data_IF_713733160556
#
_entry.id   IF_713733160556
#
_cell.length_a   1.000
_cell.length_b   1.000
_cell.length_c   1.000
_cell.angle_alpha   90.00
_cell.angle_beta   90.00
_cell.angle_gamma   90.00
#
_symmetry.space_group_name_H-M   'P 1'
#
loop_
_entity.id
_entity.type
_entity.pdbx_description
1 polymer ?
#
# COMPACT_ATOMS: atom_id res chain seq x y z
N UNK A 1 -2.58 -16.74 -0.77
CA UNK A 1 -1.30 -16.09 -0.45
C UNK A 1 -2.27 -14.25 0.22
N UNK A 2 -2.74 -13.73 -0.37
CA UNK A 2 -3.12 -12.53 -0.11
C UNK A 2 -3.93 -12.64 1.30
N UNK A 3 -5.04 -13.69 1.32
CA UNK A 3 -5.80 -13.62 2.23
C UNK A 3 -4.80 -13.82 3.84
N UNK A 4 -3.74 -14.73 3.95
CA UNK A 4 -2.96 -14.88 4.55
C UNK A 4 -1.83 -13.61 4.67
N UNK A 5 -1.34 -13.06 4.33
CA UNK A 5 -0.64 -12.15 4.16
C UNK A 5 -1.94 -10.69 5.02
N UNK A 6 -2.51 -10.42 4.27
CA UNK A 6 -3.82 -9.56 5.13
C UNK A 6 -4.22 -9.77 6.78
N UNK A 7 -4.70 -11.16 6.89
CA UNK A 7 -5.25 -11.58 8.13
C UNK A 7 -3.90 -11.73 9.34
N UNK A 8 -2.81 -11.92 8.40
CA UNK A 8 -1.52 -12.83 9.89
C UNK A 8 -1.22 -10.92 10.55
N UNK A 9 -0.59 -9.86 9.56
CA UNK A 9 -0.28 -8.83 10.66
C UNK A 9 -0.92 -8.13 11.24
N UNK A 10 -2.61 -8.10 10.82
CA UNK A 10 -4.06 -7.89 11.71
C UNK A 10 -3.94 -8.55 12.89
N UNK A 11 -4.19 -10.16 13.57
CA UNK A 11 -4.08 -10.63 13.89
C UNK A 11 -2.73 -10.97 14.81
N UNK A 12 -1.53 -10.43 14.23
CA UNK A 12 -0.57 -10.07 15.23
C UNK A 12 -0.78 -9.31 15.81
N UNK A 13 -0.93 -7.70 15.71
CA UNK A 13 -1.40 -6.69 16.21
C UNK A 13 -2.40 -6.61 17.39
N UNK A 14 -3.62 -7.69 17.17
CA UNK A 14 -4.80 -7.22 18.25
C UNK A 14 -4.50 -8.87 18.94
N UNK A 15 -3.54 -9.68 18.65
CA UNK A 15 -2.84 -10.84 19.89
C UNK A 15 -1.89 -9.94 20.55
N UNK A 16 -1.25 -9.25 20.54
CA UNK A 16 0.22 -8.37 21.31
C UNK A 16 -0.65 -7.30 21.53
N UNK A 17 -1.48 -6.83 21.26
CA UNK A 17 -2.30 -5.48 22.33
C UNK A 17 -2.02 -4.45 21.97
N UNK A 18 -1.58 -4.09 20.81
CA UNK A 18 -1.28 -3.36 19.60
C UNK A 18 -2.23 -2.74 19.09
N UNK A 19 -3.30 -3.51 18.83
CA UNK A 19 -4.70 -3.06 18.02
C UNK A 19 -5.78 -3.51 18.68
N UNK A 20 -6.86 -2.64 18.52
CA UNK A 20 -8.41 -3.28 18.93
C UNK A 20 -8.85 -4.28 18.12
N UNK A 21 -9.83 -5.35 18.47
CA UNK A 21 -10.09 -6.48 18.12
C UNK A 21 -10.62 -6.15 16.56
N UNK A 22 -11.30 -5.06 17.10
CA UNK A 22 -12.20 -4.10 15.73
C UNK A 22 -11.38 -4.30 14.31
N UNK A 23 -10.27 -4.46 14.68
CA UNK A 23 -8.99 -3.79 13.65
C UNK A 23 -9.33 -5.55 12.43
N UNK A 24 -9.77 -6.54 12.97
CA UNK A 24 -9.98 -7.55 12.34
C UNK A 24 -11.27 -7.44 11.55
N UNK A 25 -12.51 -6.96 11.86
CA UNK A 25 -13.56 -6.64 11.13
C UNK A 25 -13.02 -6.12 9.61
N UNK A 26 -11.80 -5.30 9.29
CA UNK A 26 -11.45 -4.83 8.27
C UNK A 26 -10.79 -6.13 7.12
N UNK A 27 -10.52 -7.20 7.81
CA UNK A 27 -10.18 -8.08 7.21
C UNK A 27 -11.52 -8.93 5.90
N UNK A 28 -12.55 -9.09 6.85
CA UNK A 28 -13.77 -9.68 5.94
C UNK A 28 -14.47 -8.72 5.04
N UNK A 29 -14.25 -7.30 5.20
CA UNK A 29 -14.58 -6.00 3.95
C UNK A 29 -13.61 -5.86 2.83
N UNK A 30 -12.21 -5.95 3.31
CA UNK A 30 -11.22 -6.42 2.28
C UNK A 30 -11.29 -7.51 1.18
N UNK A 31 -11.28 -8.81 2.58
CA UNK A 31 -11.19 -9.98 1.24
C UNK A 31 -12.46 -10.51 0.47
N UNK A 32 -13.53 -10.13 1.49
CA UNK A 32 -14.87 -10.65 0.28
C UNK A 32 -15.31 -9.50 -0.39
N UNK A 33 -14.22 -8.06 -0.45
CA UNK A 33 -13.96 -7.51 -1.64
C UNK A 33 -13.80 -8.18 -2.84
N UNK A 34 -12.31 -8.47 -2.17
CA UNK A 34 -11.39 -9.38 -3.37
C UNK A 34 -11.31 -10.65 -3.99
N UNK A 35 -12.68 -11.13 -3.05
CA UNK A 35 -12.52 -12.67 -3.52
C UNK A 35 -14.00 -12.24 -4.90
N UNK A 36 -14.97 -11.16 -4.27
CA UNK A 36 -16.04 -11.05 -5.57
C UNK A 36 -15.13 -10.76 -6.45
N UNK A 37 -14.64 -9.56 -6.76
CA UNK A 37 -13.76 -9.10 -7.68
C UNK A 37 -12.81 -10.49 -8.61
N UNK A 38 -12.11 -11.56 -7.63
CA UNK A 38 -11.82 -11.94 -8.36
C UNK A 38 -12.44 -13.67 -9.14
N UNK A 39 -13.32 -13.86 -8.95
CA UNK A 39 -14.64 -14.46 -8.84
C UNK A 39 -15.15 -14.21 -10.48
N UNK A 40 -15.42 -12.51 -10.49
CA UNK A 40 -15.82 -12.22 -11.65
C UNK A 40 -14.84 -12.15 -12.84
N UNK A 41 -13.36 -12.07 -12.52
CA UNK A 41 -12.11 -11.66 -13.62
C UNK A 41 -11.70 -13.79 -13.99
N UNK A 42 -12.10 -14.65 -13.07
CA UNK A 42 -12.09 -16.13 -13.17
C UNK A 42 -13.51 -16.61 -14.11
N UNK A 43 -14.49 -15.83 -13.61
CA UNK A 43 -16.11 -16.25 -14.42
C UNK A 43 -15.15 -16.48 -16.07
N UNK A 44 -14.98 -15.06 -16.53
CA UNK A 44 -14.51 -14.50 -17.94
C UNK A 44 -13.39 -15.17 -18.37
N UNK A 45 -12.52 -15.46 -17.71
CA UNK A 45 -11.80 -16.18 -17.85
C UNK A 45 -11.53 -17.66 -18.35
N UNK A 46 -12.81 -18.39 -17.79
CA UNK A 46 -13.10 -19.25 -17.58
C UNK A 46 -14.19 -19.76 -19.18
N UNK A 47 -14.81 -18.68 -19.34
CA UNK A 47 -16.06 -18.30 -20.47
C UNK A 47 -15.10 -18.55 -21.96
N UNK A 48 -13.97 -17.75 -21.79
CA UNK A 48 -12.88 -17.36 -22.76
C UNK A 48 -12.16 -18.73 -23.02
N UNK A 49 -11.90 -19.67 -22.17
CA UNK A 49 -11.02 -20.75 -22.43
C UNK A 49 -11.63 -21.87 -22.52
N UNK A 50 -12.88 -22.58 -21.82
CA UNK A 50 -14.30 -23.26 -22.42
C UNK A 50 -14.89 -22.58 -22.45
N UNK A 51 -15.51 -22.26 -23.74
CA UNK A 51 -17.03 -21.74 -24.41
C UNK A 51 -17.81 -22.41 -23.97
N UNK A 52 -19.07 -21.49 -23.48
CA UNK A 52 -20.01 -22.44 -23.27
C UNK A 52 -20.78 -23.23 -24.96
N UNK A 53 -20.63 -21.72 -25.82
CA UNK A 53 -21.58 -22.32 -27.13
C UNK A 53 -21.08 -21.84 -28.35
N UNK A 54 -21.79 -22.32 -29.35
CA UNK A 54 -21.07 -21.40 -30.51
C UNK A 54 -20.72 -20.25 -30.59
N UNK A 55 -21.84 -19.48 -30.12
CA UNK A 55 -21.60 -18.03 -30.37
C UNK A 55 -19.96 -17.20 -29.58
N UNK A 56 -19.93 -17.97 -28.72
CA UNK A 56 -18.91 -17.57 -27.45
C UNK A 56 -17.45 -18.22 -28.21
N UNK A 57 -17.39 -19.34 -28.83
CA UNK A 57 -16.04 -19.87 -29.48
C UNK A 57 -16.42 -19.02 -30.65
N UNK A 58 -16.61 -18.33 -31.59
CA UNK A 58 -16.62 -17.65 -32.63
C UNK A 58 -16.23 -16.12 -32.13
N UNK A 59 -16.80 -15.51 -31.15
CA UNK A 59 -16.49 -14.12 -30.43
C UNK A 59 -14.93 -14.49 -30.07
N UNK A 60 -14.70 -15.71 -29.37
CA UNK A 60 -12.95 -16.13 -29.07
C UNK A 60 -12.28 -15.79 -30.22
N UNK A 61 -12.33 -16.61 -31.05
CA UNK A 61 -12.07 -16.74 -32.65
C UNK A 61 -11.38 -15.47 -33.01
N UNK A 62 -12.37 -14.39 -33.46
CA UNK A 62 -12.59 -13.12 -33.69
C UNK A 62 -11.81 -12.44 -32.93
N UNK A 63 -11.78 -12.59 -31.43
CA UNK A 63 -10.73 -12.14 -30.35
C UNK A 63 -9.28 -12.02 -30.57
N UNK A 64 -9.05 -13.58 -30.51
CA UNK A 64 -7.91 -13.48 -31.34
C UNK A 64 -6.97 -13.56 -32.33
N UNK A 65 -7.96 -13.42 -33.53
CA UNK A 65 -7.20 -12.83 -34.79
C UNK A 65 -6.93 -11.65 -34.72
N UNK A 66 -8.05 -11.12 -33.94
CA UNK A 66 -7.54 -9.34 -34.01
C UNK A 66 -6.72 -9.04 -32.93
N UNK A 67 -6.42 -9.76 -31.91
CA UNK A 67 -5.21 -9.49 -31.17
C UNK A 67 -3.75 -9.60 -32.03
N UNK A 68 -3.75 -9.75 -32.55
CA UNK A 68 -2.67 -10.24 -33.27
C UNK A 68 -1.97 -8.94 -34.32
N UNK A 69 -3.31 -8.39 -34.51
CA UNK A 69 -3.20 -6.66 -35.64
C UNK A 69 -3.68 -5.64 -34.70
N UNK A 70 -4.24 -5.89 -33.55
CA UNK A 70 -4.76 -4.57 -32.62
C UNK A 70 -4.65 -4.81 -31.29
N UNK A 71 -3.52 -4.22 -30.81
CA UNK A 71 -2.95 -3.85 -29.77
C UNK A 71 -4.07 -3.91 -28.49
N UNK A 72 -5.50 -3.06 -28.77
CA UNK A 72 -6.62 -2.58 -27.86
C UNK A 72 -7.30 -4.09 -27.31
N UNK A 73 -7.41 -4.67 -28.83
CA UNK A 73 -7.95 -5.66 -28.32
C UNK A 73 -7.44 -6.93 -27.48
N UNK A 74 -6.09 -6.52 -27.19
CA UNK A 74 -5.46 -7.75 -26.62
C UNK A 74 -5.99 -7.45 -24.84
N UNK A 75 -6.75 -6.79 -24.53
CA UNK A 75 -6.97 -6.65 -23.02
C UNK A 75 -8.34 -7.01 -22.81
N UNK A 76 -8.83 -7.65 -24.14
CA UNK A 76 -10.51 -8.68 -24.28
C UNK A 76 -9.73 -9.70 -23.60
N UNK A 77 -8.84 -10.16 -24.00
CA UNK A 77 -8.23 -11.63 -23.72
C UNK A 77 -7.28 -11.60 -22.37
N UNK A 78 -6.86 -10.37 -21.79
CA UNK A 78 -6.43 -10.61 -20.51
C UNK A 78 -7.00 -10.15 -18.96
N UNK A 79 -7.07 -11.62 -18.43
CA UNK A 79 -8.43 -11.87 -17.50
C UNK A 79 -7.75 -10.66 -16.39
N UNK A 80 -6.37 -10.40 -16.33
CA UNK A 80 -6.43 -9.54 -15.08
C UNK A 80 -5.94 -10.34 -13.85
N UNK A 81 -5.66 -11.73 -13.83
CA UNK A 81 -5.77 -12.43 -12.92
C UNK A 81 -4.63 -12.62 -11.91
N UNK A 82 -3.52 -12.28 -12.27
CA UNK A 82 -2.45 -11.19 -11.67
C UNK A 82 -2.42 -10.59 -10.88
N UNK A 83 -3.31 -9.05 -11.37
CA UNK A 83 -3.27 -7.78 -10.77
C UNK A 83 -3.94 -7.50 -9.47
N UNK A 84 -3.15 -7.26 -8.57
CA UNK A 84 -3.50 -6.81 -7.48
C UNK A 84 -4.35 -6.13 -7.18
N UNK A 85 -5.63 -6.55 -6.13
CA UNK A 85 -6.83 -5.85 -5.82
C UNK A 85 -6.83 -4.77 -4.71
N UNK A 86 -7.29 -3.02 -4.85
CA UNK A 86 -7.32 -2.30 -4.56
C UNK A 86 -8.96 -2.36 -3.36
N UNK A 87 -8.32 -2.31 -2.09
CA UNK A 87 -9.53 -2.02 -1.43
C UNK A 87 -9.90 -0.76 -0.94
N UNK A 88 -10.03 -0.01 -2.16
CA UNK A 88 -10.70 1.85 -2.01
C UNK A 88 -12.02 2.31 -0.63
N UNK A 89 -12.73 1.03 -0.46
CA UNK A 89 -14.17 0.94 -0.08
C UNK A 89 -13.01 0.22 1.82
N UNK A 90 -11.52 0.48 1.72
CA UNK A 90 -11.51 -0.05 3.47
C UNK A 90 -11.28 0.64 4.20
N UNK A 91 -12.17 0.55 5.74
CA UNK A 91 -12.48 1.48 6.82
C UNK A 91 -11.00 1.73 7.43
N UNK A 92 -9.81 1.32 7.16
CA UNK A 92 -9.26 1.42 7.25
C UNK A 92 -7.98 2.82 6.51
N UNK A 93 -8.70 3.33 5.46
CA UNK A 93 -7.93 4.10 4.72
C UNK A 93 -8.26 5.37 5.15
N UNK A 94 -6.89 5.88 5.04
CA UNK A 94 -7.13 7.23 5.34
C UNK A 94 -7.35 8.92 4.48
N UNK A 95 -8.59 8.99 4.79
CA UNK A 95 -9.02 10.08 3.90
C UNK A 95 -8.73 11.92 3.96
N UNK A 96 -7.73 11.72 4.69
CA UNK A 96 -7.41 13.29 5.55
C UNK A 96 -6.40 14.03 5.06
N UNK A 97 -5.97 12.70 3.75
CA UNK A 97 -4.68 14.09 2.68
C UNK A 97 -5.50 14.55 1.34
N UNK A 98 -5.02 15.79 0.96
CA UNK A 98 -5.22 16.39 -0.18
C UNK A 98 -5.93 15.58 -1.51
N UNK A 99 -6.68 15.48 -2.05
CA UNK A 99 -7.40 14.96 -3.41
C UNK A 99 -6.33 14.98 -4.52
N UNK A 100 -6.08 13.37 -4.58
CA UNK A 100 -4.90 12.90 -4.83
C UNK A 100 -4.80 12.89 -6.59
N UNK A 101 -3.99 13.57 -7.11
CA UNK A 101 -4.29 14.01 -8.81
C UNK A 101 -3.39 12.70 -9.22
N UNK A 102 -3.78 11.54 -9.81
CA UNK A 102 -3.00 10.26 -10.10
C UNK A 102 -4.25 8.89 -9.51
N UNK A 103 -3.51 7.82 -10.38
CA UNK A 103 -3.96 6.72 -9.71
C UNK A 103 -2.90 5.91 -9.30
N UNK A 104 -1.35 6.54 -8.83
CA UNK A 104 -0.32 5.89 -8.30
C UNK A 104 -0.59 5.95 -6.82
N UNK A 105 -0.32 4.81 -5.81
CA UNK A 105 -0.05 4.58 -4.61
C UNK A 105 -1.60 5.70 -3.70
N UNK A 106 -2.67 5.36 -4.42
CA UNK A 106 -3.71 6.09 -3.15
C UNK A 106 -3.86 5.29 -2.20
N UNK A 107 -4.33 5.28 -0.97
CA UNK A 107 -4.85 4.83 0.34
C UNK A 107 -5.77 3.35 -0.10
N UNK A 108 -5.63 2.36 0.44
CA UNK A 108 -6.25 1.16 -0.18
C UNK A 108 -5.99 0.60 -1.72
N UNK A 109 -4.66 1.23 -2.12
CA UNK A 109 -3.65 0.38 -3.53
C UNK A 109 -2.52 -0.38 -2.94
N UNK A 110 -2.07 -1.33 -3.47
CA UNK A 110 -0.73 -1.36 -3.58
C UNK A 110 0.19 -0.89 -3.65
N UNK A 111 1.64 -0.97 -2.46
CA UNK A 111 2.89 0.21 -2.77
C UNK A 111 3.50 -0.17 -3.83
N UNK A 112 3.41 0.51 -4.64
CA UNK A 112 4.51 -0.02 -6.24
C UNK A 112 5.91 -0.41 -5.55
N UNK A 113 6.36 -1.18 -6.07
CA UNK A 113 8.16 -1.42 -5.86
C UNK A 113 8.30 -0.19 -6.41
N UNK A 114 10.06 -0.12 -6.00
CA UNK A 114 10.85 1.26 -6.41
C UNK A 114 12.23 0.70 -6.17
N UNK A 115 12.95 0.97 -7.21
CA UNK A 115 14.71 0.43 -6.82
C UNK A 115 14.64 2.22 -6.29
N UNK A 116 15.83 1.91 -5.29
CA UNK A 116 16.45 2.68 -4.51
C UNK A 116 17.76 2.14 -4.80
N UNK A 117 18.61 2.99 -4.24
CA UNK A 117 20.15 3.07 -3.97
C UNK A 117 20.64 3.49 -2.53
N UNK A 118 21.44 2.61 -2.06
CA UNK A 118 22.13 2.71 -0.71
C UNK A 118 23.78 2.44 -0.97
N UNK A 119 24.10 3.84 -1.29
CA UNK A 119 25.67 4.06 -1.54
C UNK A 119 25.31 3.32 -3.51
N UNK A 120 26.50 2.55 -3.18
CA UNK A 120 26.49 1.76 -4.61
C UNK A 120 25.30 0.20 -4.67
N UNK A 121 25.03 0.00 -3.12
CA UNK A 121 23.79 -1.40 -2.91
C UNK A 121 22.69 -0.69 -3.41
N UNK A 122 21.66 -1.70 -4.11
CA UNK A 122 20.25 -1.64 -4.63
C UNK A 122 19.58 -1.94 -3.57
N UNK A 123 18.48 -1.28 -3.74
CA UNK A 123 17.52 -1.12 -2.68
C UNK A 123 16.43 -1.55 -3.00
N UNK A 124 15.03 -2.71 -2.39
CA UNK A 124 13.39 -1.98 -3.02
C UNK A 124 12.76 -1.82 -2.26
N UNK A 125 11.41 -0.93 -2.57
CA UNK A 125 11.02 -0.52 -1.10
C UNK A 125 10.12 -1.82 -0.90
N UNK A 126 10.16 -2.97 -1.89
CA UNK A 126 8.90 -4.21 -0.75
C UNK A 126 10.24 -4.54 0.25
N UNK A 127 11.16 -4.84 -0.33
CA UNK A 127 12.15 -5.20 1.50
C UNK A 127 11.78 -4.93 2.38
N UNK A 128 11.33 -3.39 2.74
CA UNK A 128 10.98 -2.69 4.24
C UNK A 128 9.67 -3.25 4.40
N UNK A 129 8.76 -4.52 3.87
CA UNK A 129 6.84 -4.51 4.47
C UNK A 129 7.23 -5.89 5.22
N UNK A 130 6.05 -6.23 5.55
CA UNK A 130 6.00 -7.61 6.38
C UNK A 130 6.30 -7.46 7.69
N UNK A 131 7.20 -6.97 8.45
CA UNK A 131 7.44 -6.76 9.62
C UNK A 131 6.60 -5.71 10.58
N UNK A 132 6.59 -4.34 9.98
CA UNK A 132 5.70 -3.08 10.40
C UNK A 132 5.06 -2.48 9.55
N UNK A 133 4.70 -1.02 10.24
CA UNK A 133 4.54 -0.04 9.18
C UNK A 133 5.56 0.65 8.79
N UNK A 134 5.41 1.04 7.35
CA UNK A 134 6.22 1.74 6.64
C UNK A 134 5.68 3.29 6.47
N UNK A 135 6.49 4.41 7.12
CA UNK A 135 6.77 5.23 6.70
C UNK A 135 7.85 5.68 5.67
N UNK A 136 7.43 6.01 4.06
CA UNK A 136 8.29 5.54 3.08
C UNK A 136 8.11 7.65 2.96
N UNK A 137 9.32 8.72 3.40
CA UNK A 137 9.01 9.61 3.40
C UNK A 137 10.32 10.53 2.41
N UNK A 138 9.76 11.53 1.13
CA UNK A 138 9.99 11.84 0.22
C UNK A 138 10.69 13.56 0.20
N UNK A 139 12.27 13.37 0.36
CA UNK A 139 12.79 14.57 0.76
C UNK A 139 12.08 15.56 1.63
N UNK A 140 11.91 14.96 3.21
CA UNK A 140 11.45 15.51 4.00
C UNK A 140 12.23 16.77 4.43
N UNK A 141 11.60 17.51 5.15
CA UNK A 141 12.36 19.15 5.94
C UNK A 141 13.13 18.43 6.83
N UNK A 142 13.83 18.77 7.61
CA UNK A 142 15.40 18.71 8.53
C UNK A 142 14.33 18.37 9.91
N UNK A 143 13.38 19.46 9.94
CA UNK A 143 12.03 18.71 11.04
C UNK A 143 11.59 17.95 10.95
N UNK A 144 10.95 17.76 10.16
CA UNK A 144 10.19 16.55 9.65
C UNK A 144 10.88 14.81 9.80
N UNK A 145 11.97 14.90 9.30
CA UNK A 145 12.98 13.57 9.48
C UNK A 145 12.97 13.68 10.64
N UNK A 146 13.71 14.44 11.51
CA UNK A 146 14.09 14.32 13.14
C UNK A 146 12.17 14.06 13.40
N UNK A 147 12.25 14.20 13.57
CA UNK A 147 10.58 13.72 13.77
C UNK A 147 9.61 12.47 13.72
N UNK A 148 10.21 12.04 12.38
CA UNK A 148 9.99 10.68 12.02
C UNK A 148 10.52 10.01 12.38
N UNK A 149 12.03 9.99 12.59
CA UNK A 149 12.88 9.50 13.14
C UNK A 149 12.70 9.21 14.86
N UNK A 150 12.36 9.88 15.67
CA UNK A 150 11.59 9.91 16.52
C UNK A 150 10.19 8.89 16.99
N UNK A 151 9.16 9.04 16.17
CA UNK A 151 8.37 8.12 15.85
C UNK A 151 8.95 6.58 15.92
N UNK A 152 10.33 6.61 14.85
CA UNK A 152 10.48 4.56 14.87
C UNK A 152 11.20 5.12 16.07
N UNK A 153 12.25 5.65 16.80
CA UNK A 153 12.49 5.42 18.09
C UNK A 153 11.72 4.92 19.51
N UNK A 154 10.76 5.50 19.31
CA UNK A 154 9.70 5.43 20.21
C UNK A 154 8.56 3.64 20.51
N UNK A 155 8.89 3.06 19.38
CA UNK A 155 8.77 1.75 18.76
C UNK A 155 9.16 0.74 18.62
N UNK A 156 10.80 1.37 18.72
CA UNK A 156 11.63 0.11 18.93
C UNK A 156 11.56 -1.14 19.09
N UNK A 157 10.46 -1.10 20.26
CA UNK A 157 10.60 -2.00 21.27
C UNK A 157 9.46 -2.80 21.38
N UNK A 158 8.63 -2.29 20.67
CA UNK A 158 7.27 -2.88 20.03
C UNK A 158 7.48 -4.22 19.32
N UNK A 159 6.56 -5.15 19.42
CA UNK A 159 6.80 -6.28 18.69
C UNK A 159 6.66 -6.21 17.11
N UNK A 160 6.38 -5.47 16.56
CA UNK A 160 6.69 -4.52 15.45
C UNK A 160 6.45 -3.50 14.71
N UNK A 161 7.79 -3.14 14.79
CA UNK A 161 8.17 -1.39 15.14
C UNK A 161 7.78 -0.80 13.71
N UNK A 162 8.02 0.61 13.93
CA UNK A 162 7.69 1.19 12.97
C UNK A 162 8.60 1.28 11.90
N UNK A 163 9.04 1.44 10.40
CA UNK A 163 10.52 1.86 10.05
C UNK A 163 10.22 3.21 9.21
N UNK A 164 11.26 4.03 9.14
CA UNK A 164 11.10 5.02 8.28
C UNK A 164 11.66 5.08 7.22
N UNK A 165 11.62 4.83 5.78
CA UNK A 165 12.32 4.78 4.97
C UNK A 165 12.65 6.37 4.27
N UNK A 166 13.60 7.32 4.93
CA UNK A 166 13.65 8.48 3.87
C UNK A 166 14.31 8.15 2.50
N UNK A 167 13.92 8.80 1.72
CA UNK A 167 14.51 8.84 0.24
C UNK A 167 15.05 10.42 -0.20
N UNK A 168 15.87 11.00 -0.50
CA UNK A 168 16.90 11.95 -0.81
C UNK A 168 18.29 12.30 0.20
N UNK A 169 18.35 13.67 0.13
CA UNK A 169 19.58 13.88 1.08
C UNK A 169 19.68 13.51 2.18
N UNK A 170 20.54 12.83 2.52
CA UNK A 170 20.67 12.16 3.80
C UNK A 170 20.45 10.42 3.87
N UNK A 171 19.51 9.91 3.10
CA UNK A 171 18.93 8.73 3.09
C UNK A 171 18.91 8.27 1.91
N UNK A 172 18.08 7.15 1.36
CA UNK A 172 18.32 6.16 -0.27
C UNK A 172 18.25 7.19 -1.07
N UNK A 173 18.34 7.24 -2.37
CA UNK A 173 18.63 7.57 -3.44
C UNK A 173 17.84 7.09 -4.48
N UNK A 174 16.87 8.06 -5.12
CA UNK A 174 15.70 7.79 -6.15
C UNK A 174 16.69 8.19 -7.50
N UNK A 175 17.80 7.91 -7.71
CA UNK A 175 18.51 8.00 -8.82
C UNK A 175 17.76 8.01 -10.50
N UNK A 176 16.87 6.80 -10.52
CA UNK A 176 16.18 6.79 -11.59
C UNK A 176 14.98 7.26 -11.67
N UNK A 177 14.20 8.01 -10.69
CA UNK A 177 12.94 8.69 -10.51
C UNK A 177 11.60 7.58 -10.59
N UNK A 178 12.05 6.58 -10.22
CA UNK A 178 11.07 5.20 -10.10
C UNK A 178 10.26 5.74 -8.93
N UNK A 179 10.83 5.80 -7.93
CA UNK A 179 9.88 6.13 -6.54
C UNK A 179 8.83 7.75 -6.64
N UNK A 180 9.55 8.57 -6.99
CA UNK A 180 8.56 9.17 -7.38
C UNK A 180 7.65 9.19 -8.63
N UNK A 181 8.07 8.96 -9.61
CA UNK A 181 7.50 8.72 -10.73
C UNK A 181 6.07 7.37 -10.17
N UNK A 182 6.45 6.39 -9.53
CA UNK A 182 5.26 5.26 -9.71
C UNK A 182 4.31 5.66 -7.81
N UNK A 183 5.10 6.90 -7.37
CA UNK A 183 4.51 6.72 -6.11
C UNK A 183 3.28 8.47 -6.30
N UNK A 184 3.96 8.87 -7.57
CA UNK A 184 3.34 10.44 -7.84
C UNK A 184 3.61 11.25 -6.66
N UNK A 185 4.94 10.74 -6.19
CA UNK A 185 5.34 11.13 -4.67
C UNK A 185 6.06 13.18 -5.21
N UNK A 186 6.18 14.42 -4.81
CA UNK A 186 6.92 15.54 -4.64
C UNK A 186 7.78 15.80 -3.32
N UNK A 187 8.86 16.49 -3.40
CA UNK A 187 9.61 16.62 -2.10
C UNK A 187 8.53 16.76 -1.00
N UNK A 188 8.43 16.64 -0.02
CA UNK A 188 8.16 16.57 1.25
C UNK A 188 7.00 15.62 1.61
N UNK A 189 6.60 14.84 0.40
CA UNK A 189 5.21 13.61 0.71
C UNK A 189 5.97 12.52 1.58
N UNK A 190 5.09 12.07 1.87
CA UNK A 190 5.12 11.27 3.52
C UNK A 190 4.07 9.81 2.70
N UNK A 191 4.35 8.41 3.13
CA UNK A 191 3.17 7.59 2.23
C UNK A 191 3.47 6.62 3.91
N UNK A 192 2.55 6.41 4.67
CA UNK A 192 2.21 5.15 5.14
C UNK A 192 1.63 3.88 4.45
N UNK A 193 2.52 2.98 5.05
CA UNK A 193 2.40 1.82 4.04
C UNK A 193 2.26 0.14 5.31
N UNK A 194 1.03 -0.47 5.15
CA UNK A 194 0.84 -1.39 5.70
C UNK A 194 1.57 -2.31 5.84
N UNK A 195 1.76 -3.79 6.83
CA UNK A 195 2.87 -4.61 6.77
C UNK A 195 2.63 -5.42 5.46
N UNK A 196 1.31 -5.49 5.70
CA UNK A 196 0.75 -6.51 3.91
C UNK A 196 0.83 -5.59 2.78
N UNK A 197 2.04 -4.36 2.79
CA UNK A 197 2.30 -3.55 1.24
C UNK A 197 1.27 -2.49 0.96
N UNK A 198 0.34 -2.28 1.31
CA UNK A 198 -0.88 -1.53 1.16
C UNK A 198 -0.64 -0.04 1.71
N UNK A 199 -1.27 1.03 1.25
CA UNK A 199 -1.09 2.50 1.14
C UNK A 199 -2.42 2.44 2.12
N UNK A 200 -2.18 2.87 3.27
CA UNK A 200 -2.94 3.45 4.61
C UNK A 200 -3.24 4.72 4.35
N UNK A 201 -2.20 5.24 4.06
CA UNK A 201 -2.46 7.11 4.00
C UNK A 201 -1.16 7.94 3.24
N UNK A 202 -1.37 8.80 2.48
CA UNK A 202 -0.39 9.52 1.95
C UNK A 202 -0.81 10.91 2.08
N UNK A 203 0.40 11.66 1.89
CA UNK A 203 0.44 13.29 2.70
C UNK A 203 1.28 13.98 1.74
N UNK A 204 1.01 15.43 1.07
CA UNK A 204 2.14 15.79 0.36
C UNK A 204 3.02 16.80 1.17
N UNK A 205 2.61 17.35 2.07
CA UNK A 205 3.81 17.81 3.19
C UNK A 205 2.97 17.89 4.75
N UNK A 206 2.83 16.77 5.44
CA UNK A 206 2.16 16.82 6.57
C UNK A 206 2.98 17.01 7.94
N UNK A 207 2.32 17.80 8.88
CA UNK A 207 2.87 17.88 9.63
C UNK A 207 2.83 16.82 10.85
N UNK A 208 4.46 16.48 12.10
CA UNK A 208 4.28 15.23 12.15
C UNK A 208 3.50 14.85 13.21
N UNK A 209 2.23 15.90 13.70
CA UNK A 209 1.05 15.71 14.59
C UNK A 209 -0.13 14.59 13.42
N UNK A 210 -0.07 14.86 12.82
CA UNK A 210 -1.08 14.16 11.37
C UNK A 210 -0.57 12.79 11.05
N UNK A 211 0.43 12.79 10.89
CA UNK A 211 1.61 11.56 10.79
C UNK A 211 1.70 10.19 12.31
N UNK A 212 1.49 11.02 13.68
CA UNK A 212 1.48 10.82 15.12
C UNK A 212 -0.14 9.76 14.65
N UNK A 213 -0.84 10.85 14.69
CA UNK A 213 -2.40 10.57 14.86
C UNK A 213 -2.88 9.35 13.83
N UNK A 214 -2.05 9.16 12.63
CA UNK A 214 -2.06 7.68 11.59
C UNK A 214 -1.60 7.10 12.07
N UNK A 215 -0.65 6.77 13.25
CA UNK A 215 0.19 5.76 13.96
C UNK A 215 -0.45 5.57 15.23
N UNK A 216 -1.43 6.27 15.54
CA UNK A 216 -1.95 6.12 17.31
C UNK A 216 -2.88 4.89 17.53
N UNK A 217 -3.54 4.29 16.36
CA UNK A 217 -4.29 3.52 16.36
C UNK A 217 -3.58 2.19 16.69
N UNK A 218 -2.25 1.81 16.00
CA UNK A 218 -1.29 0.50 16.05
C UNK A 218 -0.43 0.47 16.89
N UNK A 219 0.09 2.08 17.80
CA UNK A 219 0.79 1.75 18.79
C UNK A 219 0.86 2.86 19.73
N UNK A 220 0.26 2.02 20.81
CA UNK A 220 0.15 2.71 22.11
C UNK A 220 0.62 3.93 22.93
N UNK A 221 1.93 3.44 22.69
CA UNK A 221 3.15 4.43 23.07
C UNK A 221 2.70 6.10 22.35
N UNK A 222 2.94 5.67 21.02
CA UNK A 222 2.19 6.97 20.33
C UNK A 222 1.31 7.70 20.71
N UNK A 223 0.29 6.99 21.19
CA UNK A 223 -1.01 7.66 21.60
C UNK A 223 -0.83 8.45 23.28
N UNK A 224 0.34 7.68 23.76
CA UNK A 224 0.43 8.10 25.15
C UNK A 224 1.24 9.80 25.46
N UNK A 225 2.35 9.89 24.08
CA UNK A 225 3.24 11.13 24.26
C UNK A 225 2.10 11.65 23.70
N UNK A 226 1.31 11.83 22.89
CA UNK A 226 0.29 13.05 22.19
C UNK A 226 0.02 13.94 23.00
N UNK A 227 -0.81 12.83 24.31
CA UNK A 227 -1.57 13.72 25.38
C UNK A 227 -1.14 14.31 26.88
N UNK A 228 0.62 13.89 26.74
CA UNK A 228 1.38 14.81 27.35
C UNK A 228 1.82 16.19 27.10
N UNK A 229 2.26 15.96 25.70
CA UNK A 229 2.52 17.52 24.92
C UNK A 229 1.63 18.33 25.07
N UNK A 230 -0.27 18.14 24.95
CA UNK A 230 -1.18 18.97 24.75
C UNK A 230 -1.73 19.66 26.62
N UNK A 231 -1.03 19.05 27.38
CA UNK A 231 -1.01 19.52 28.68
C UNK A 231 0.12 20.15 29.29
N UNK A 232 1.07 20.51 28.37
CA UNK A 232 2.28 21.93 29.03
C UNK A 232 2.34 22.81 28.10
#
# INVERSE_FOLDING_TARGET
>A
LDDAGNLAWKLAWVLKGQAPDSLLDSYSTERVHATRQNLAYGAKSTEFMAPPDFGFRLMREAALRLALVDATVRSLINPRQSAPISYDASPLNLTDGAPQAGPAAAPGQPAPDARLQDGDTPRYVSESFGRGFVLLAVSPSASLARELDTLAADTQDAPHPLRVLSVGEGGLDDAHGQLRERYGASAGAVILIRPDGYVLGRWSAPQAAQVRAALAPYYPLIAQSATQEGQA
#
